data_IF_389125133999
#
_entry.id   IF_389125133999
#
_cell.length_a   1.000
_cell.length_b   1.000
_cell.length_c   1.000
_cell.angle_alpha   90.00
_cell.angle_beta   90.00
_cell.angle_gamma   90.00
#
_symmetry.space_group_name_H-M   'P 1'
#
loop_
_entity.id
_entity.type
_entity.pdbx_description
1 polymer ?
#
# COMPACT_ATOMS: atom_id res chain seq x y z
N UNK A 1 -42.21 -5.11 -18.53
CA UNK A 1 -41.92 -4.80 -19.36
C UNK A 1 -40.07 -4.51 -18.89
N UNK A 2 -38.58 -4.79 -19.38
CA UNK A 2 -37.53 -4.64 -19.30
C UNK A 2 -37.49 -3.08 -19.28
N UNK A 3 -36.62 -2.41 -18.32
CA UNK A 3 -36.32 -0.83 -18.29
C UNK A 3 -35.98 -0.23 -19.40
N UNK A 4 -35.91 0.90 -20.18
CA UNK A 4 -35.19 1.74 -21.04
C UNK A 4 -33.74 1.18 -20.97
N UNK A 5 -33.11 1.08 -22.42
CA UNK A 5 -31.82 0.24 -21.86
C UNK A 5 -30.74 2.17 -21.44
N UNK A 6 -31.42 2.91 -22.01
CA UNK A 6 -30.70 4.48 -21.65
C UNK A 6 -30.65 4.56 -20.32
N UNK A 7 -32.04 3.87 -19.31
CA UNK A 7 -32.14 4.05 -18.34
C UNK A 7 -30.87 2.93 -17.38
N UNK A 8 -31.24 1.71 -17.92
CA UNK A 8 -30.20 0.58 -17.38
C UNK A 8 -28.77 0.63 -17.00
N UNK A 9 -28.50 1.82 -18.24
CA UNK A 9 -26.47 1.82 -18.87
C UNK A 9 -26.52 3.17 -18.06
N UNK A 10 -27.41 4.14 -17.40
CA UNK A 10 -27.32 5.53 -16.68
C UNK A 10 -27.74 5.17 -15.20
N UNK A 11 -28.42 5.47 -14.86
CA UNK A 11 -28.80 5.73 -13.73
C UNK A 11 -28.56 4.66 -12.72
N UNK A 12 -29.19 3.50 -12.75
CA UNK A 12 -28.22 2.41 -11.68
C UNK A 12 -26.63 2.36 -11.89
N UNK A 13 -25.89 2.56 -12.76
CA UNK A 13 -24.60 2.58 -13.01
C UNK A 13 -23.82 3.79 -12.09
N UNK A 14 -24.43 4.97 -12.23
CA UNK A 14 -24.12 6.26 -11.30
C UNK A 14 -24.81 5.90 -10.06
N UNK A 15 -25.93 5.31 -9.43
CA UNK A 15 -25.92 4.85 -8.22
C UNK A 15 -25.39 4.30 -7.70
N UNK A 16 -24.48 3.06 -8.20
CA UNK A 16 -23.78 1.95 -7.59
C UNK A 16 -22.21 2.73 -7.64
N UNK A 17 -22.07 3.51 -8.19
CA UNK A 17 -20.75 4.29 -8.00
C UNK A 17 -20.59 5.16 -7.07
N UNK A 18 -21.71 5.89 -7.21
CA UNK A 18 -22.17 7.28 -5.84
C UNK A 18 -21.96 6.79 -4.50
N UNK A 19 -22.28 5.50 -4.33
CA UNK A 19 -22.59 4.58 -3.08
C UNK A 19 -20.91 4.19 -2.85
N UNK A 20 -20.43 3.49 -3.81
CA UNK A 20 -18.89 3.80 -3.66
C UNK A 20 -18.06 4.59 -3.29
N UNK A 21 -18.20 5.86 -4.10
CA UNK A 21 -17.30 6.80 -3.58
C UNK A 21 -17.94 7.73 -1.91
N UNK A 22 -19.19 7.53 -1.70
CA UNK A 22 -20.07 7.70 -0.38
C UNK A 22 -18.98 6.93 0.53
N UNK A 23 -18.59 5.83 0.27
CA UNK A 23 -18.39 4.78 1.07
C UNK A 23 -16.68 4.99 1.32
N UNK A 24 -15.97 5.35 0.49
CA UNK A 24 -14.87 5.60 0.39
C UNK A 24 -14.44 7.18 1.50
N UNK A 25 -15.54 8.14 1.40
CA UNK A 25 -15.09 9.16 2.40
C UNK A 25 -15.19 8.47 3.62
N UNK A 26 -15.85 8.09 4.42
CA UNK A 26 -16.15 7.02 5.54
C UNK A 26 -14.82 6.12 5.70
N UNK A 27 -14.75 5.38 5.22
CA UNK A 27 -13.55 4.46 5.09
C UNK A 27 -12.19 6.01 5.29
N UNK A 28 -12.13 6.36 4.76
CA UNK A 28 -10.95 7.43 5.19
C UNK A 28 -10.81 8.38 6.57
N UNK A 29 -12.04 9.10 6.72
CA UNK A 29 -12.80 9.49 8.73
C UNK A 29 -12.11 8.38 9.52
N UNK A 30 -12.74 7.35 9.26
CA UNK A 30 -12.38 6.28 9.99
C UNK A 30 -10.81 5.39 10.24
N UNK A 31 -10.43 5.61 9.14
CA UNK A 31 -9.21 5.08 9.00
C UNK A 31 -7.88 5.38 9.47
N UNK A 32 -7.84 7.21 9.33
CA UNK A 32 -7.00 8.05 9.01
C UNK A 32 -7.38 8.95 10.81
N UNK A 33 -6.09 9.30 11.01
CA UNK A 33 -6.20 10.81 12.67
C UNK A 33 -6.78 11.74 11.20
N UNK A 34 -7.75 12.55 12.32
CA UNK A 34 -8.45 13.53 11.97
C UNK A 34 -7.77 15.15 11.15
N UNK A 35 -6.69 15.14 11.69
CA UNK A 35 -5.60 16.12 10.75
C UNK A 35 -5.41 15.66 9.12
N UNK A 36 -4.87 14.40 9.51
CA UNK A 36 -4.07 13.77 8.06
C UNK A 36 -5.85 13.28 7.01
N UNK A 37 -6.89 13.16 7.52
CA UNK A 37 -7.94 13.42 6.80
C UNK A 37 -8.62 14.32 6.06
N UNK A 38 -8.70 15.57 6.94
CA UNK A 38 -8.55 16.60 6.30
C UNK A 38 -7.70 17.53 5.13
N UNK A 39 -6.18 16.85 5.77
CA UNK A 39 -5.18 17.33 4.63
C UNK A 39 -6.19 16.60 3.34
N UNK A 40 -6.25 15.57 3.14
CA UNK A 40 -6.49 14.83 1.92
C UNK A 40 -7.53 15.83 0.97
N UNK A 41 -8.66 16.44 1.39
CA UNK A 41 -9.47 17.24 0.97
C UNK A 41 -8.80 18.47 -0.15
N UNK A 42 -7.66 19.01 -0.12
CA UNK A 42 -6.60 19.62 -1.04
C UNK A 42 -6.02 18.60 -1.83
N UNK A 43 -5.65 17.49 -1.57
CA UNK A 43 -4.73 16.54 -1.79
C UNK A 43 -4.84 16.62 -2.97
N UNK A 44 -3.68 16.56 -4.25
CA UNK A 44 -3.48 16.55 -5.93
C UNK A 44 -2.95 15.18 -6.47
N UNK A 45 -3.27 14.75 -7.59
CA UNK A 45 -1.94 13.67 -8.51
C UNK A 45 -1.13 14.72 -9.07
N UNK A 46 -1.14 16.02 -9.39
CA UNK A 46 -0.45 17.19 -9.76
C UNK A 46 -0.84 18.22 -9.81
N UNK A 47 0.25 19.42 -9.58
CA UNK A 47 -0.22 20.72 -9.67
C UNK A 47 -1.34 21.34 -10.20
N UNK A 48 -1.11 20.83 -11.27
CA UNK A 48 -2.18 21.62 -12.38
C UNK A 48 -3.69 20.87 -12.44
N UNK A 49 -3.63 19.58 -11.55
CA UNK A 49 -4.77 19.08 -11.38
C UNK A 49 -5.91 19.39 -10.44
N UNK A 50 -7.11 19.15 -10.50
CA UNK A 50 -7.73 19.24 -9.01
C UNK A 50 -8.32 18.23 -7.86
N UNK A 51 -8.07 19.36 -7.00
CA UNK A 51 -7.93 18.79 -5.67
C UNK A 51 -9.02 17.73 -5.46
N UNK A 52 -8.79 16.40 -4.45
CA UNK A 52 -9.84 15.75 -3.98
C UNK A 52 -11.01 15.85 -4.27
N UNK A 53 -11.36 17.26 -3.25
CA UNK A 53 -12.85 17.41 -2.79
C UNK A 53 -13.43 17.84 -3.88
N UNK A 54 -12.86 18.67 -4.96
CA UNK A 54 -13.17 19.12 -6.25
C UNK A 54 -13.49 17.71 -6.99
N UNK A 55 -12.80 16.79 -7.18
CA UNK A 55 -12.90 15.34 -7.93
C UNK A 55 -14.18 14.93 -7.62
N UNK A 56 -14.34 14.61 -6.09
CA UNK A 56 -15.63 14.24 -5.63
C UNK A 56 -17.00 14.61 -5.93
N UNK A 57 -16.83 16.34 -6.25
CA UNK A 57 -17.83 16.87 -6.68
C UNK A 57 -18.50 16.95 -7.61
N UNK A 58 -17.28 16.85 -8.75
CA UNK A 58 -17.72 16.70 -10.14
C UNK A 58 -18.08 15.60 -10.88
N UNK A 59 -17.70 14.18 -9.93
CA UNK A 59 -17.89 12.92 -10.08
C UNK A 59 -19.54 12.74 -9.73
N UNK A 60 -20.48 13.29 -8.50
CA UNK A 60 -21.67 13.83 -8.22
C UNK A 60 -22.46 14.51 -8.74
N UNK A 61 -21.71 15.79 -9.85
CA UNK A 61 -22.66 16.39 -10.61
C UNK A 61 -22.38 15.83 -12.40
N UNK A 62 -21.53 15.36 -12.39
CA UNK A 62 -21.57 14.50 -13.59
C UNK A 62 -22.51 13.13 -13.96
N UNK A 63 -23.17 12.41 -12.97
CA UNK A 63 -24.54 11.94 -12.91
C UNK A 63 -25.57 12.44 -13.06
N UNK A 64 -26.09 13.88 -12.59
CA UNK A 64 -26.72 14.47 -12.28
C UNK A 64 -27.35 15.40 -13.76
N UNK A 65 -25.94 15.62 -14.01
CA UNK A 65 -25.73 16.32 -15.90
C UNK A 65 -25.70 15.34 -17.33
N UNK A 66 -25.77 14.18 -16.72
CA UNK A 66 -26.30 12.76 -17.54
C UNK A 66 -27.68 12.22 -17.35
N UNK A 67 -27.77 11.69 -16.55
CA UNK A 67 -29.47 11.10 -15.94
C UNK A 67 -30.66 12.18 -16.30
N UNK A 68 -30.67 13.37 -15.78
CA UNK A 68 -31.81 14.37 -16.46
C UNK A 68 -31.93 14.48 -17.80
N UNK A 69 -30.71 15.05 -18.36
CA UNK A 69 -31.01 15.26 -20.19
C UNK A 69 -31.40 14.40 -21.00
N UNK A 70 -30.80 13.12 -20.73
CA UNK A 70 -31.53 11.58 -20.80
C UNK A 70 -33.05 11.51 -20.52
N UNK A 71 -33.48 11.66 -19.23
CA UNK A 71 -34.72 12.21 -19.24
C UNK A 71 -35.63 13.00 -19.73
N UNK A 72 -35.18 13.52 -20.72
CA UNK A 72 -35.52 15.03 -21.16
C UNK A 72 -35.76 15.86 -20.24
N UNK A 73 -35.24 16.05 -18.94
CA UNK A 73 -35.43 17.25 -17.78
C UNK A 73 -33.91 17.89 -17.80
N UNK A 74 -34.89 19.14 -17.33
CA UNK A 74 -33.35 20.32 -17.04
C UNK A 74 -32.82 19.87 -15.96
N UNK A 75 -31.01 20.20 -16.04
CA UNK A 75 -30.64 19.84 -14.92
C UNK A 75 -30.44 20.57 -13.74
N UNK A 76 -31.00 20.38 -12.49
CA UNK A 76 -30.98 20.92 -11.07
C UNK A 76 -29.69 20.43 -10.66
N UNK A 77 -29.33 21.81 -9.40
CA UNK A 77 -28.58 22.58 -8.77
C UNK A 77 -28.60 21.07 -7.56
N UNK A 78 -27.12 20.96 -7.18
CA UNK A 78 -26.99 19.97 -6.42
C UNK A 78 -26.58 21.05 -4.90
N UNK A 79 -26.47 22.21 -5.05
CA UNK A 79 -25.43 23.33 -4.41
C UNK A 79 -24.12 22.63 -4.04
N UNK A 80 -23.55 23.90 -3.92
CA UNK A 80 -22.29 23.82 -3.06
C UNK A 80 -22.58 22.86 -1.70
N UNK A 81 -21.22 21.91 -1.63
CA UNK A 81 -21.36 21.42 -0.09
C UNK A 81 -20.78 22.19 0.48
N UNK A 82 -21.14 21.83 1.57
CA UNK A 82 -20.27 22.72 2.73
C UNK A 82 -19.00 22.34 3.27
N UNK A 83 -17.69 23.21 3.47
CA UNK A 83 -16.37 22.34 3.41
C UNK A 83 -16.38 21.28 4.44
N UNK A 84 -15.21 20.17 3.77
CA UNK A 84 -15.66 19.34 4.84
C UNK A 84 -15.76 17.52 3.95
N UNK A 85 -15.61 16.53 4.74
CA UNK A 85 -16.36 15.66 4.14
C UNK A 85 -17.42 15.38 4.40
N UNK A 86 -18.37 16.06 5.29
CA UNK A 86 -19.15 16.10 5.69
C UNK A 86 -20.61 17.15 4.34
N UNK A 87 -20.04 18.28 4.17
CA UNK A 87 -20.64 18.69 2.75
C UNK A 87 -20.33 17.56 1.74
N UNK A 88 -19.09 16.86 0.89
CA UNK A 88 -19.32 16.12 0.24
C UNK A 88 -20.35 14.85 0.30
N UNK A 89 -20.15 14.27 1.65
CA UNK A 89 -21.28 13.20 1.90
C UNK A 89 -23.16 13.87 1.49
N UNK A 90 -23.21 15.03 1.77
CA UNK A 90 -24.58 15.71 1.97
C UNK A 90 -24.56 15.70 0.01
N UNK A 91 -23.55 16.39 -0.49
CA UNK A 91 -23.92 16.53 -2.33
C UNK A 91 -24.07 15.04 -2.43
N UNK A 92 -22.97 14.06 -2.34
CA UNK A 92 -23.63 12.52 -2.74
C UNK A 92 -24.94 12.40 -2.58
N UNK A 93 -25.03 12.72 -1.47
CA UNK A 93 -26.68 12.21 -1.10
C UNK A 93 -27.58 12.62 -1.42
N UNK A 94 -27.82 14.39 -2.25
CA UNK A 94 -28.72 14.88 -2.76
C UNK A 94 -28.92 14.18 -4.07
N UNK A 95 -27.59 14.34 -4.72
CA UNK A 95 -27.49 13.73 -6.08
C UNK A 95 -28.14 12.44 -6.72
N UNK A 96 -27.68 11.75 -5.27
CA UNK A 96 -28.48 10.21 -5.33
C UNK A 96 -29.87 10.08 -5.20
N UNK A 97 -29.80 10.93 -4.39
CA UNK A 97 -31.98 11.27 -4.01
C UNK A 97 -32.47 11.61 -5.35
N UNK A 98 -32.07 12.55 -6.15
CA UNK A 98 -32.34 13.15 -7.30
C UNK A 98 -32.37 12.13 -8.43
N UNK A 99 -31.19 11.13 -8.59
CA UNK A 99 -31.20 10.33 -9.02
C UNK A 99 -32.11 8.78 -9.02
N UNK A 100 -32.87 8.84 -7.74
CA UNK A 100 -33.82 8.16 -7.79
C UNK A 100 -35.02 8.23 -8.07
N UNK A 101 -35.28 9.69 -7.86
CA UNK A 101 -36.68 10.45 -8.44
C UNK A 101 -36.74 9.96 -9.90
N UNK A 102 -35.76 9.77 -10.59
CA UNK A 102 -35.69 9.74 -12.07
C UNK A 102 -36.79 8.13 -12.70
N UNK A 103 -38.09 7.74 -12.75
CA UNK A 103 -38.48 6.86 -13.44
C UNK A 103 -37.97 6.33 -14.62
N UNK A 104 -37.98 5.13 -14.71
CA UNK A 104 -37.45 4.05 -16.14
C UNK A 104 -38.22 4.69 -17.62
N UNK A 105 -39.52 4.97 -17.20
CA UNK A 105 -40.48 5.46 -18.04
C UNK A 105 -39.88 6.64 -18.69
N UNK A 106 -39.05 8.02 -18.10
CA UNK A 106 -39.12 9.03 -18.56
C UNK A 106 -37.48 8.85 -19.65
N UNK A 107 -37.09 7.53 -19.66
CA UNK A 107 -36.10 7.08 -20.73
C UNK A 107 -36.70 6.75 -21.62
N UNK A 108 -38.05 6.71 -22.02
CA UNK A 108 -38.90 5.81 -23.14
C UNK A 108 -38.44 6.95 -24.45
N UNK A 109 -37.41 6.31 -25.79
CA UNK A 109 -37.26 6.40 -26.49
C UNK A 109 -35.97 7.56 -26.36
N UNK A 110 -35.10 7.68 -25.52
CA UNK A 110 -34.09 8.44 -24.92
C UNK A 110 -33.28 8.57 -26.13
N UNK A 111 -32.76 7.55 -26.48
CA UNK A 111 -32.45 7.79 -27.86
C UNK A 111 -31.95 8.14 -29.04
N UNK A 112 -33.49 8.65 -29.13
CA UNK A 112 -33.60 9.56 -30.61
C UNK A 112 -33.38 10.72 -29.64
N UNK A 113 -32.59 11.08 -28.41
CA UNK A 113 -32.25 12.70 -28.41
C UNK A 113 -31.02 13.17 -28.55
N UNK A 114 -31.13 14.18 -29.03
CA UNK A 114 -29.83 15.12 -29.18
C UNK A 114 -29.58 15.63 -28.22
N UNK A 115 -28.28 15.77 -26.97
CA UNK A 115 -28.11 16.10 -26.12
C UNK A 115 -26.97 17.15 -26.11
N UNK A 116 -26.81 18.48 -25.29
CA UNK A 116 -25.82 19.33 -25.21
C UNK A 116 -25.18 19.53 -24.37
N UNK A 117 -23.76 19.89 -23.97
CA UNK A 117 -23.17 20.23 -22.94
C UNK A 117 -22.56 20.76 -22.99
N UNK A 118 -21.53 22.01 -22.28
CA UNK A 118 -20.47 22.47 -22.44
C UNK A 118 -19.22 21.59 -21.91
N UNK A 119 -18.03 21.44 -22.00
CA UNK A 119 -16.99 20.32 -21.95
C UNK A 119 -15.55 21.72 -22.43
N UNK A 120 -15.76 22.82 -20.82
CA UNK A 120 -15.08 24.40 -21.16
C UNK A 120 -15.40 24.76 -21.77
N UNK A 121 -14.46 25.51 -22.99
CA UNK A 121 -14.69 26.25 -24.11
C UNK A 121 -15.67 25.49 -25.58
N UNK A 122 -15.42 24.19 -25.16
CA UNK A 122 -16.26 23.53 -26.37
C UNK A 122 -17.63 22.93 -26.33
N UNK A 123 -18.47 23.26 -27.23
CA UNK A 123 -19.94 22.88 -27.03
C UNK A 123 -20.03 21.31 -27.82
N UNK A 124 -20.13 20.24 -26.66
CA UNK A 124 -20.29 18.77 -26.92
C UNK A 124 -22.11 18.78 -27.35
N UNK A 125 -22.42 18.25 -28.76
CA UNK A 125 -23.68 18.43 -29.57
C UNK A 125 -23.83 16.65 -29.66
N UNK A 126 -24.15 15.95 -29.14
CA UNK A 126 -24.03 14.11 -29.73
C UNK A 126 -25.49 13.73 -28.98
N UNK A 127 -25.62 12.64 -30.21
CA UNK A 127 -26.78 11.69 -29.66
C UNK A 127 -26.53 11.09 -28.78
N UNK A 128 -28.08 10.99 -27.84
CA UNK A 128 -28.15 10.28 -26.38
C UNK A 128 -27.00 9.07 -25.58
N UNK A 129 -27.04 8.18 -26.69
CA UNK A 129 -26.27 6.96 -26.91
C UNK A 129 -24.73 7.62 -26.71
N UNK A 130 -24.31 8.11 -27.70
CA UNK A 130 -22.74 8.63 -27.68
C UNK A 130 -22.57 9.56 -26.46
N UNK A 131 -23.63 10.51 -26.09
CA UNK A 131 -23.30 11.67 -25.35
C UNK A 131 -23.31 9.98 -23.90
N UNK A 132 -23.71 9.68 -23.71
CA UNK A 132 -23.62 8.72 -22.17
C UNK A 132 -22.22 7.94 -22.46
N UNK A 133 -22.06 6.95 -23.66
CA UNK A 133 -20.63 6.20 -23.61
C UNK A 133 -19.42 6.90 -23.79
N UNK A 134 -19.74 7.68 -24.80
CA UNK A 134 -18.37 8.61 -25.11
C UNK A 134 -17.95 9.94 -24.32
N UNK A 135 -19.00 10.56 -23.58
CA UNK A 135 -18.57 11.56 -23.00
C UNK A 135 -18.82 11.47 -21.39
N UNK A 136 -20.46 11.52 -21.09
CA UNK A 136 -20.55 10.88 -20.10
C UNK A 136 -19.74 9.97 -18.64
N UNK A 137 -19.69 9.00 -19.59
CA UNK A 137 -19.32 7.84 -18.85
C UNK A 137 -17.57 7.93 -18.48
N UNK A 138 -16.43 7.98 -19.37
CA UNK A 138 -15.68 8.30 -19.25
C UNK A 138 -15.38 9.47 -18.65
N UNK A 139 -15.78 10.91 -17.96
CA UNK A 139 -15.61 11.61 -17.51
C UNK A 139 -16.13 11.50 -16.30
N UNK A 140 -16.94 10.94 -15.81
CA UNK A 140 -17.91 10.34 -14.72
C UNK A 140 -16.57 9.39 -14.21
N UNK A 141 -16.11 8.34 -14.46
CA UNK A 141 -15.16 7.37 -14.05
C UNK A 141 -13.82 8.50 -13.89
N UNK A 142 -13.24 9.08 -15.05
CA UNK A 142 -12.00 9.75 -14.45
C UNK A 142 -11.98 10.86 -13.47
N UNK A 143 -13.00 11.10 -12.82
CA UNK A 143 -13.15 11.78 -11.72
C UNK A 143 -13.11 10.74 -10.42
N UNK A 144 -14.13 9.87 -10.96
CA UNK A 144 -14.06 8.99 -10.05
C UNK A 144 -12.74 7.92 -9.11
N UNK A 145 -12.01 7.61 -10.30
CA UNK A 145 -10.94 7.40 -10.61
C UNK A 145 -9.64 7.63 -9.73
N UNK A 146 -9.81 9.05 -9.95
CA UNK A 146 -8.74 10.41 -9.39
C UNK A 146 -8.71 10.46 -8.13
N UNK A 147 -10.30 10.56 -7.80
CA UNK A 147 -10.59 10.52 -6.45
C UNK A 147 -10.02 9.41 -5.69
N UNK A 148 -10.22 8.06 -6.37
CA UNK A 148 -9.28 6.83 -5.82
C UNK A 148 -8.33 6.77 -5.78
N UNK A 149 -7.39 6.98 -6.65
CA UNK A 149 -6.25 7.25 -6.43
C UNK A 149 -4.96 7.96 -5.66
N UNK A 150 -6.07 9.65 -5.53
CA UNK A 150 -5.46 10.43 -4.53
C UNK A 150 -5.51 9.69 -3.32
N UNK A 151 -6.36 9.03 -2.52
CA UNK A 151 -6.76 8.56 -1.89
C UNK A 151 -5.81 7.41 -0.93
N UNK A 152 -5.56 6.20 -2.47
CA UNK A 152 -5.00 5.21 -2.29
C UNK A 152 -2.99 6.05 -1.88
N UNK A 153 -3.02 6.96 -3.18
CA UNK A 153 -1.65 7.61 -2.87
C UNK A 153 -1.45 8.54 -1.44
N UNK A 154 -2.08 8.56 -0.69
CA UNK A 154 -1.65 8.93 0.61
C UNK A 154 -1.82 7.83 1.57
N UNK A 155 -1.98 6.72 1.49
CA UNK A 155 -1.98 5.84 2.04
C UNK A 155 -3.15 5.31 2.88
N UNK A 156 -4.43 5.65 2.37
CA UNK A 156 -5.79 5.03 2.22
C UNK A 156 -6.43 3.63 1.98
N UNK A 157 -6.07 2.87 2.98
CA UNK A 157 -5.98 1.46 2.76
C UNK A 157 -7.29 0.87 2.13
N UNK A 158 -7.79 1.17 0.57
CA UNK A 158 -8.82 0.97 -0.63
C UNK A 158 -8.33 0.10 -1.17
N UNK A 159 -8.66 -0.82 -2.16
CA UNK A 159 -8.68 -1.83 -3.21
C UNK A 159 -9.45 -1.66 -4.28
N UNK A 160 -8.93 -2.13 -5.35
CA UNK A 160 -10.48 -2.21 -6.55
C UNK A 160 -11.95 -2.72 -5.88
N UNK A 161 -11.50 -3.99 -4.78
CA UNK A 161 -12.79 -4.19 -4.16
C UNK A 161 -13.39 -3.11 -3.65
N UNK A 162 -13.22 -1.86 -3.19
CA UNK A 162 -13.50 -1.09 -2.54
C UNK A 162 -14.61 0.29 -4.05
N UNK A 163 -13.36 -0.20 -4.78
CA UNK A 163 -13.78 0.35 -6.24
C UNK A 163 -15.10 0.02 -6.86
N UNK A 164 -15.26 -1.23 -7.37
CA UNK A 164 -16.67 -1.51 -7.66
C UNK A 164 -16.91 -2.74 -7.08
N UNK A 165 -16.76 -3.29 -5.98
CA UNK A 165 -17.12 -4.00 -5.07
C UNK A 165 -17.80 -5.52 -5.85
N UNK A 166 -16.83 -5.76 -6.75
CA UNK A 166 -17.34 -6.90 -7.49
C UNK A 166 -15.84 -7.84 -7.18
N UNK A 167 -14.86 -7.01 -7.57
CA UNK A 167 -13.47 -7.91 -6.87
C UNK A 167 -13.77 -8.32 -5.51
N UNK A 168 -13.40 -9.46 -5.01
CA UNK A 168 -12.81 -10.15 -4.06
C UNK A 168 -11.49 -10.16 -4.29
N UNK A 169 -11.09 -9.29 -3.58
CA UNK A 169 -9.52 -9.85 -2.96
C UNK A 169 -9.47 -10.61 -1.92
N UNK A 170 -8.97 -11.42 -1.69
CA UNK A 170 -8.88 -12.32 -0.13
C UNK A 170 -8.08 -11.44 0.68
N UNK A 171 -8.72 -10.98 1.86
CA UNK A 171 -8.09 -10.09 2.54
C UNK A 171 -6.58 -9.75 2.55
N UNK A 172 -5.92 -8.90 2.67
CA UNK A 172 -4.37 -8.47 2.27
C UNK A 172 -4.07 -9.48 3.52
N UNK A 173 -3.43 -10.86 3.19
CA UNK A 173 -2.89 -11.71 4.08
C UNK A 173 -3.68 -12.59 3.62
N UNK A 174 -4.43 -12.81 2.87
CA UNK A 174 -4.98 -14.66 1.85
C UNK A 174 -4.88 -14.65 0.57
N UNK A 175 -3.92 -14.08 -0.08
CA UNK A 175 -3.15 -14.31 -1.25
C UNK A 175 -2.19 -15.35 -0.39
N UNK A 176 -2.15 -16.64 0.18
CA UNK A 176 -0.62 -16.83 0.09
C UNK A 176 0.81 -17.04 1.06
N UNK A 177 0.14 -15.50 1.84
CA UNK A 177 2.01 -15.23 2.12
C UNK A 177 1.31 -15.40 3.43
N UNK A 178 0.83 -16.08 4.56
CA UNK A 178 0.67 -15.58 5.91
C UNK A 178 0.79 -17.45 6.65
N UNK A 179 1.66 -18.23 5.86
CA UNK A 179 1.96 -19.58 6.80
C UNK A 179 2.96 -19.86 6.24
N UNK A 180 3.24 -19.91 4.90
CA UNK A 180 4.42 -20.64 4.16
C UNK A 180 5.62 -19.49 4.41
N UNK A 181 5.13 -18.20 3.79
CA UNK A 181 6.33 -17.10 3.87
C UNK A 181 7.00 -16.81 5.82
N UNK A 182 5.52 -17.27 6.41
CA UNK A 182 6.41 -17.07 7.95
C UNK A 182 6.87 -18.22 8.13
N UNK A 183 6.23 -19.42 7.70
CA UNK A 183 7.26 -20.72 7.79
C UNK A 183 8.87 -20.58 7.31
N UNK A 184 8.82 -20.04 6.09
CA UNK A 184 9.97 -19.80 5.36
C UNK A 184 11.15 -18.60 6.12
N UNK A 185 10.46 -18.27 6.99
CA UNK A 185 11.31 -17.13 7.75
C UNK A 185 11.57 -17.59 9.16
N UNK A 186 10.50 -18.48 9.83
CA UNK A 186 11.06 -19.33 10.66
C UNK A 186 11.88 -20.27 10.42
N UNK A 187 12.02 -20.83 9.53
CA UNK A 187 13.23 -21.77 8.83
C UNK A 187 14.47 -20.85 8.52
N UNK A 188 14.05 -19.78 8.32
CA UNK A 188 15.87 -19.09 7.80
C UNK A 188 16.07 -18.48 9.68
N UNK A 189 15.03 -18.18 10.66
CA UNK A 189 15.80 -17.69 11.66
C UNK A 189 16.88 -19.10 12.55
N UNK A 190 15.84 -20.53 12.13
CA UNK A 190 16.49 -21.14 12.18
C UNK A 190 17.50 -21.69 12.34
N UNK A 191 17.76 -21.39 10.71
CA UNK A 191 18.95 -21.57 9.84
C UNK A 191 20.16 -20.70 10.82
N UNK A 192 19.99 -19.12 11.06
CA UNK A 192 20.71 -18.56 11.36
C UNK A 192 21.20 -18.57 12.93
N UNK A 193 20.35 -19.45 13.69
CA UNK A 193 20.64 -19.79 15.01
C UNK A 193 21.51 -20.82 14.82
N UNK A 194 21.06 -21.64 14.00
CA UNK A 194 22.20 -22.77 13.55
C UNK A 194 23.46 -22.47 12.45
N UNK A 195 23.48 -21.92 11.83
CA UNK A 195 24.68 -21.19 11.59
C UNK A 195 25.73 -20.63 12.92
N UNK A 196 25.04 -19.70 13.57
CA UNK A 196 25.53 -18.98 14.66
C UNK A 196 26.21 -20.32 16.05
N UNK A 197 25.43 -21.01 16.59
CA UNK A 197 25.58 -22.45 16.80
C UNK A 197 26.72 -23.30 16.28
N UNK A 198 26.78 -23.17 15.03
CA UNK A 198 28.02 -23.76 14.12
C UNK A 198 29.11 -23.13 14.01
N UNK A 199 28.89 -21.87 14.32
CA UNK A 199 30.80 -20.98 14.23
C UNK A 199 31.00 -21.32 16.46
N UNK A 200 30.26 -21.57 17.40
CA UNK A 200 30.46 -21.14 18.40
C UNK A 200 31.14 -22.52 18.43
N UNK A 201 30.68 -24.04 18.19
CA UNK A 201 30.85 -25.08 18.66
C UNK A 201 32.06 -25.64 17.90
N UNK A 202 32.38 -24.47 17.14
CA UNK A 202 33.36 -25.08 15.93
C UNK A 202 33.11 -26.55 14.79
N UNK A 203 31.76 -26.40 14.41
CA UNK A 203 31.15 -27.48 13.57
C UNK A 203 31.36 -26.72 12.02
N UNK A 204 32.64 -26.92 11.66
CA UNK A 204 33.25 -26.73 10.24
C UNK A 204 32.28 -27.20 8.99
N UNK A 205 32.00 -28.47 9.20
CA UNK A 205 31.05 -28.80 7.87
C UNK A 205 29.83 -28.47 8.03
N UNK A 206 29.28 -28.08 8.83
CA UNK A 206 27.81 -27.24 8.74
C UNK A 206 27.95 -25.49 8.20
N UNK A 207 29.33 -25.42 8.84
CA UNK A 207 29.49 -23.44 8.63
C UNK A 207 29.86 -23.31 6.97
N UNK A 208 30.75 -24.67 6.90
CA UNK A 208 30.95 -24.28 5.53
C UNK A 208 29.46 -24.22 4.47
N UNK A 209 28.72 -25.61 5.12
CA UNK A 209 27.29 -25.44 4.10
C UNK A 209 26.49 -24.42 4.15
N UNK A 210 26.56 -23.47 5.47
CA UNK A 210 25.64 -22.33 5.34
C UNK A 210 26.05 -20.80 4.79
N UNK A 211 27.59 -20.86 4.62
CA UNK A 211 27.95 -19.87 4.12
C UNK A 211 28.37 -20.07 2.07
N UNK A 212 27.94 -19.14 1.61
CA UNK A 212 27.48 -19.11 0.31
C UNK A 212 29.51 -19.37 -0.09
N UNK A 213 30.35 -20.02 -1.11
CA UNK A 213 31.68 -19.52 -1.96
C UNK A 213 32.10 -17.57 -1.67
N UNK A 214 30.79 -17.35 -2.27
CA UNK A 214 31.75 -15.60 -2.89
C UNK A 214 31.04 -15.38 -1.23
N UNK A 215 30.84 -15.51 -0.10
CA UNK A 215 30.45 -15.03 1.09
C UNK A 215 31.43 -13.93 1.73
N UNK A 216 31.09 -12.73 2.09
CA UNK A 216 31.74 -11.34 2.58
C UNK A 216 31.38 -11.20 4.21
N UNK A 217 32.03 -10.75 5.40
CA UNK A 217 32.10 -10.56 6.00
C UNK A 217 32.72 -8.74 6.58
N UNK A 218 31.97 -8.24 7.20
CA UNK A 218 32.35 -7.49 7.75
C UNK A 218 32.27 -6.99 9.20
N UNK A 219 33.46 -6.95 9.96
CA UNK A 219 33.55 -6.71 11.18
C UNK A 219 33.18 -6.18 11.95
N UNK A 220 32.58 -5.24 13.38
CA UNK A 220 32.28 -4.27 13.88
C UNK A 220 33.74 -3.24 13.98
N UNK A 221 34.28 -3.85 13.28
CA UNK A 221 35.92 -3.14 13.32
C UNK A 221 36.57 -2.63 11.99
N UNK A 222 35.15 -3.04 10.97
CA UNK A 222 35.43 -2.52 9.38
C UNK A 222 35.77 -3.64 9.18
N UNK A 223 37.03 -4.58 9.15
CA UNK A 223 37.72 -5.17 8.53
C UNK A 223 37.51 -6.61 7.88
N UNK A 224 37.38 -6.43 6.28
CA UNK A 224 36.04 -7.55 6.06
C UNK A 224 37.33 -8.88 5.69
N UNK A 225 36.66 -9.53 5.30
CA UNK A 225 37.14 -11.17 5.43
C UNK A 225 36.33 -11.94 4.03
N UNK A 226 37.12 -12.98 3.39
CA UNK A 226 35.95 -13.82 2.52
C UNK A 226 35.67 -14.87 3.36
N UNK A 227 34.88 -15.68 2.85
CA UNK A 227 34.36 -17.00 3.59
C UNK A 227 35.87 -17.88 4.19
N UNK A 228 36.83 -17.97 3.19
CA UNK A 228 38.23 -19.32 3.63
C UNK A 228 38.74 -18.71 4.51
N UNK A 229 39.08 -17.21 4.77
CA UNK A 229 39.89 -16.52 5.85
C UNK A 229 39.00 -16.44 6.67
N UNK A 230 37.55 -16.10 6.92
CA UNK A 230 37.07 -16.27 8.11
C UNK A 230 36.65 -17.44 8.84
N UNK A 231 36.10 -18.56 8.15
CA UNK A 231 36.24 -19.87 8.05
C UNK A 231 37.21 -20.68 8.96
N UNK A 232 38.06 -19.83 8.07
CA UNK A 232 39.70 -20.99 8.22
C UNK A 232 40.07 -20.32 9.40
N UNK A 233 40.01 -18.62 10.09
CA UNK A 233 40.21 -18.07 11.25
C UNK A 233 39.67 -19.31 12.54
N UNK A 234 38.57 -19.71 12.64
CA UNK A 234 37.53 -20.41 13.09
C UNK A 234 38.35 -22.14 14.02
N UNK A 235 38.40 -22.67 12.39
CA UNK A 235 38.94 -23.93 12.24
C UNK A 235 40.19 -24.16 12.64
N UNK A 236 40.96 -22.99 12.50
CA UNK A 236 43.26 -23.45 13.01
C UNK A 236 42.08 -22.83 14.77
N UNK A 237 41.28 -22.40 15.13
CA UNK A 237 41.53 -21.77 16.79
C UNK A 237 41.69 -20.23 16.57
N UNK A 238 42.26 -19.35 15.74
CA UNK A 238 42.62 -18.22 15.87
C UNK A 238 41.73 -16.92 16.14
N UNK A 239 40.31 -17.58 15.68
CA UNK A 239 39.22 -16.94 16.19
C UNK A 239 37.95 -17.91 16.89
N UNK A 240 38.16 -17.57 18.41
CA UNK A 240 36.86 -18.64 19.00
C UNK A 240 35.91 -18.00 19.72
N UNK A 241 34.82 -17.97 19.35
CA UNK A 241 33.60 -17.13 19.93
C UNK A 241 32.97 -18.23 21.11
N UNK A 242 33.15 -17.53 21.95
CA UNK A 242 32.88 -18.30 23.22
C UNK A 242 31.32 -18.09 23.67
N UNK A 243 30.46 -17.03 22.80
CA UNK A 243 29.44 -17.14 23.37
C UNK A 243 29.01 -16.04 21.62
N UNK A 244 27.56 -16.50 20.91
CA UNK A 244 26.82 -15.47 20.44
C UNK A 244 25.49 -15.69 20.58
N UNK A 245 25.07 -14.89 21.16
CA UNK A 245 23.16 -14.90 21.53
C UNK A 245 22.52 -13.97 20.66
N UNK A 246 21.83 -14.49 19.35
CA UNK A 246 21.32 -13.96 18.84
C UNK A 246 19.73 -13.51 19.31
N UNK A 247 19.28 -11.81 19.79
CA UNK A 247 18.07 -11.45 20.33
C UNK A 247 16.93 -12.01 19.12
N UNK A 248 16.09 -11.40 19.40
CA UNK A 248 14.76 -11.26 17.80
C UNK A 248 15.45 -11.60 16.36
N UNK A 249 15.04 -11.91 15.82
CA UNK A 249 15.81 -12.20 14.55
C UNK A 249 14.68 -11.39 13.21
N UNK A 250 14.57 -10.55 12.54
CA UNK A 250 14.05 -9.60 11.86
C UNK A 250 14.44 -10.46 10.44
N UNK A 251 13.46 -10.66 9.78
CA UNK A 251 13.19 -11.70 8.83
C UNK A 251 12.75 -10.81 7.51
N UNK A 252 13.70 -10.24 6.30
CA UNK A 252 12.86 -9.53 5.04
C UNK A 252 12.67 -10.83 4.09
N UNK A 253 12.42 -11.30 3.56
CA UNK A 253 11.87 -12.56 2.43
C UNK A 253 11.67 -11.58 1.40
N UNK A 254 12.15 -11.84 0.57
CA UNK A 254 11.62 -12.06 -1.41
C UNK A 254 12.27 -12.99 -2.15
N UNK A 255 11.32 -13.87 -2.93
CA UNK A 255 11.49 -15.02 -3.16
C UNK A 255 12.75 -15.60 -2.86
N UNK A 256 13.91 -15.28 -3.74
CA UNK A 256 15.27 -16.38 -3.65
C UNK A 256 16.17 -15.77 -2.72
N UNK A 257 15.73 -14.39 -1.81
CA UNK A 257 16.76 -13.48 -1.61
C UNK A 257 16.03 -13.28 0.34
N UNK A 258 16.73 -13.19 1.26
CA UNK A 258 15.97 -12.41 2.38
C UNK A 258 17.35 -11.88 3.08
N UNK A 259 17.01 -10.62 3.87
CA UNK A 259 17.37 -9.76 4.67
C UNK A 259 17.28 -10.09 6.03
N UNK A 260 18.21 -10.79 6.76
CA UNK A 260 18.22 -11.09 8.61
C UNK A 260 18.56 -9.53 9.28
N UNK A 261 18.45 -8.70 10.03
CA UNK A 261 18.80 -8.12 11.35
C UNK A 261 18.33 -9.01 12.60
N UNK A 262 19.08 -8.16 13.37
CA UNK A 262 19.21 -8.90 15.20
C UNK A 262 20.26 -7.83 16.05
N UNK A 263 19.50 -7.75 16.98
CA UNK A 263 20.83 -7.70 17.74
C UNK A 263 21.70 -8.61 18.41
N UNK A 264 22.74 -8.83 18.63
CA UNK A 264 23.56 -10.10 19.73
C UNK A 264 24.08 -9.78 20.30
N UNK A 265 24.33 -10.52 21.27
CA UNK A 265 25.45 -10.88 22.34
C UNK A 265 26.71 -11.46 21.89
N UNK A 266 27.78 -11.30 22.04
CA UNK A 266 28.81 -11.94 21.57
C UNK A 266 29.69 -11.81 23.03
N UNK A 267 30.61 -12.62 22.79
CA UNK A 267 32.05 -13.30 23.47
C UNK A 267 32.83 -13.81 22.94
N UNK A 268 34.31 -13.43 22.86
CA UNK A 268 35.52 -13.71 22.58
C UNK A 268 36.59 -14.53 23.97
N UNK A 269 36.18 -13.66 24.66
CA UNK A 269 36.52 -13.71 26.52
C UNK A 269 35.18 -13.97 27.05
N UNK A 270 35.76 -14.43 27.97
CA UNK A 270 34.13 -14.61 29.04
C UNK A 270 33.84 -13.52 29.76
N UNK A 271 35.09 -12.62 30.11
CA UNK A 271 34.68 -11.93 31.11
C UNK A 271 34.10 -10.60 30.76
N UNK A 272 34.27 -10.44 29.05
CA UNK A 272 33.81 -9.12 28.44
C UNK A 272 33.18 -9.65 27.35
N UNK A 273 31.79 -9.58 27.55
CA UNK A 273 30.78 -9.53 26.11
C UNK A 273 30.38 -8.59 25.45
N UNK A 274 29.77 -8.25 24.80
CA UNK A 274 29.67 -6.60 23.64
C UNK A 274 28.83 -7.25 23.21
N UNK A 275 27.75 -5.58 22.46
CA UNK A 275 26.61 -6.05 22.08
C UNK A 275 26.52 -5.35 20.74
N UNK A 276 26.11 -5.74 19.34
CA UNK A 276 26.15 -5.11 18.38
C UNK A 276 24.72 -5.52 17.45
N UNK A 277 24.27 -4.90 16.31
CA UNK A 277 23.57 -4.98 15.46
C UNK A 277 24.30 -5.99 14.03
N UNK A 278 23.33 -6.63 13.77
CA UNK A 278 23.86 -7.50 12.72
C UNK A 278 22.99 -7.46 11.75
N UNK A 279 23.66 -7.23 10.14
CA UNK A 279 22.75 -7.56 8.79
C UNK A 279 23.17 -8.79 8.32
N UNK A 280 22.69 -10.01 7.94
CA UNK A 280 23.40 -10.71 7.21
C UNK A 280 22.01 -10.65 6.30
N UNK A 281 22.73 -11.15 4.73
CA UNK A 281 21.96 -11.49 3.72
C UNK A 281 22.21 -13.05 2.96
N UNK A 282 20.98 -13.44 2.85
CA UNK A 282 20.81 -14.45 2.45
C UNK A 282 20.11 -15.00 0.81
N UNK A 283 20.99 -15.86 0.33
CA UNK A 283 20.38 -16.59 -1.14
C UNK A 283 20.20 -17.70 -1.25
N UNK A 284 19.28 -18.16 -2.18
CA UNK A 284 18.77 -20.13 -2.16
C UNK A 284 19.70 -20.19 -3.70
N UNK A 285 21.12 -20.80 -3.10
CA UNK A 285 21.69 -21.22 -3.73
C UNK A 285 21.66 -22.63 -3.88
N UNK A 286 21.55 -23.19 -4.90
CA UNK A 286 21.55 -24.55 -5.79
C UNK A 286 20.56 -25.00 -4.72
N UNK A 287 19.36 -24.45 -3.99
CA UNK A 287 18.13 -24.70 -3.08
C UNK A 287 18.00 -24.82 -2.28
N UNK A 288 19.09 -24.18 -1.49
CA UNK A 288 19.85 -24.36 0.27
C UNK A 288 19.90 -22.78 -0.04
N UNK A 289 19.42 -22.00 1.60
CA UNK A 289 20.18 -20.90 2.19
C UNK A 289 21.41 -20.93 2.49
N UNK A 290 21.65 -20.10 1.82
CA UNK A 290 23.29 -19.69 2.51
C UNK A 290 23.24 -18.38 2.56
N UNK A 291 24.31 -17.80 3.85
CA UNK A 291 24.47 -16.48 3.82
C UNK A 291 25.35 -16.07 2.69
N UNK A 292 25.43 -14.92 2.35
CA UNK A 292 26.30 -14.11 1.21
C UNK A 292 26.79 -13.63 1.59
N UNK A 293 26.25 -12.11 2.69
CA UNK A 293 26.63 -11.03 3.34
C UNK A 293 26.81 -11.17 4.58
N UNK A 294 27.75 -10.83 5.75
CA UNK A 294 27.39 -10.90 7.11
C UNK A 294 27.99 -9.30 7.76
N UNK A 295 27.08 -8.40 7.86
CA UNK A 295 27.73 -7.24 8.78
C UNK A 295 27.31 -6.69 10.12
N UNK A 296 28.44 -6.66 10.88
CA UNK A 296 27.97 -6.20 12.53
C UNK A 296 28.09 -4.80 12.85
N UNK A 297 27.80 -4.15 13.33
CA UNK A 297 28.09 -3.12 13.85
C UNK A 297 27.96 -3.01 15.35
N UNK A 298 29.41 -2.47 16.75
CA UNK A 298 28.90 -2.57 17.53
C UNK A 298 28.18 -1.49 18.68
N UNK A 299 27.74 -1.51 19.39
CA UNK A 299 26.95 -0.82 20.61
C UNK A 299 27.64 -0.52 21.15
N UNK A 300 27.63 1.04 21.43
CA UNK A 300 28.39 1.34 22.41
C UNK A 300 27.73 1.84 23.57
N UNK A 301 27.37 1.19 24.98
CA UNK A 301 27.04 1.23 25.80
C UNK A 301 27.59 2.73 26.30
N UNK A 302 26.74 3.88 25.83
CA UNK A 302 26.99 5.34 26.26
C UNK A 302 26.43 6.34 25.91
N UNK A 303 24.97 6.05 25.48
CA UNK A 303 24.08 6.93 24.79
C UNK A 303 22.50 7.10 25.49
N UNK A 304 22.78 6.51 26.71
CA UNK A 304 21.49 7.04 27.50
C UNK A 304 20.66 8.15 27.86
N UNK A 305 22.06 9.17 27.93
CA UNK A 305 21.95 10.45 28.98
C UNK A 305 21.48 12.03 27.98
N UNK A 306 22.10 11.50 26.56
CA UNK A 306 22.03 13.32 25.83
C UNK A 306 20.70 13.53 25.03
N UNK A 307 19.22 12.93 25.33
CA UNK A 307 17.95 13.04 25.16
C UNK A 307 17.05 13.83 26.33
N UNK A 308 17.48 14.25 27.62
CA UNK A 308 17.25 14.68 28.79
C UNK A 308 17.99 15.82 29.05
N UNK A 309 19.14 16.96 28.02
CA UNK A 309 19.58 18.10 28.40
C UNK A 309 18.33 18.62 27.36
N UNK A 310 17.90 18.71 26.24
CA UNK A 310 17.48 19.51 25.22
C UNK A 310 15.85 19.98 25.57
N UNK A 311 15.62 19.51 26.91
CA UNK A 311 14.01 19.90 27.57
C UNK A 311 14.38 21.01 28.47
N UNK A 312 15.20 22.27 28.73
CA UNK A 312 15.51 22.89 29.67
C UNK A 312 16.73 23.89 29.20
N UNK A 313 15.99 24.26 27.45
CA UNK A 313 16.66 25.97 27.44
C UNK A 313 15.56 26.21 26.97
#
# INVERSE_FOLDING_TARGET
MNPPMLWQASVPVFLRYLERLRGWLDLTQSRLPAADAEALLGARLADDMNPFATQVVIAANFALRTCHPLAGLPVPSAGAPEPGFDGLRTVIDRVSAMLRELPPAAFEDAEQRTLESRAGDALVRLPATEFLQHYALPNFFFHLTTAYAILRSRGVPIGKADFDGLHAYPPVGSEGVCLADERRAEDLREIERSRLRALVDGDMPLARRLHAPQFQLVTPAGRAFTRDEYLGKIERGDLRYLRWEPGAIDVRLHADSAVLRYQATLAFDADAPFRCWHIDTYERIDGRWQVVWSQATAIKDGDHDRDALAARQ
#
